data_IF_969027319247
#
_entry.id   IF_969027319247
#
_cell.length_a   1.000
_cell.length_b   1.000
_cell.length_c   1.000
_cell.angle_alpha   90.00
_cell.angle_beta   90.00
_cell.angle_gamma   90.00
#
_symmetry.space_group_name_H-M   'P 1'
#
loop_
_entity.id
_entity.type
_entity.pdbx_description
1 polymer ?
#
# COMPACT_ATOMS: atom_id res chain seq x y z
N UNK A 1 -21.18 -7.20 11.01
CA UNK A 1 -20.20 -5.98 11.55
C UNK A 1 -19.21 -5.49 10.72
N UNK A 2 -18.28 -6.51 11.20
CA UNK A 2 -17.27 -5.93 9.98
C UNK A 2 -17.14 -6.15 8.96
N UNK A 3 -18.12 -6.77 8.10
CA UNK A 3 -18.19 -7.21 6.63
C UNK A 3 -19.14 -5.73 6.38
N UNK A 4 -20.12 -5.27 7.22
CA UNK A 4 -20.49 -3.85 6.59
C UNK A 4 -19.72 -2.67 6.90
N UNK A 5 -18.92 -2.77 7.98
CA UNK A 5 -17.90 -1.68 7.90
C UNK A 5 -16.39 -1.36 6.67
N UNK A 6 -16.56 -2.45 6.16
CA UNK A 6 -15.57 -2.95 5.35
C UNK A 6 -16.46 -2.44 3.79
N UNK A 7 -17.61 -2.76 3.49
CA UNK A 7 -18.26 -2.22 2.48
C UNK A 7 -18.82 -1.19 2.41
N UNK A 8 -19.38 -0.50 3.48
CA UNK A 8 -19.13 1.30 3.66
C UNK A 8 -17.98 1.94 3.28
N UNK A 9 -16.64 1.42 3.65
CA UNK A 9 -15.44 1.73 3.72
C UNK A 9 -15.01 2.19 1.76
N UNK A 10 -15.24 0.86 1.63
CA UNK A 10 -14.63 0.44 -0.02
C UNK A 10 -15.68 1.35 -0.66
N UNK A 11 -17.05 1.65 -0.48
CA UNK A 11 -18.35 1.93 -1.22
C UNK A 11 -17.44 3.94 -1.35
N UNK A 12 -17.64 4.49 -0.13
CA UNK A 12 -16.77 5.70 0.30
C UNK A 12 -15.87 6.02 -0.63
N UNK A 13 -14.99 5.32 -0.40
CA UNK A 13 -13.36 5.34 -0.96
C UNK A 13 -13.47 5.29 -2.23
N UNK A 14 -14.39 4.49 -3.51
CA UNK A 14 -14.58 4.20 -4.28
C UNK A 14 -15.16 5.45 -4.91
N UNK A 15 -16.29 5.83 -4.39
CA UNK A 15 -17.61 7.49 -4.72
C UNK A 15 -16.47 8.59 -4.32
N UNK A 16 -15.36 8.58 -3.67
CA UNK A 16 -14.73 9.96 -3.60
C UNK A 16 -13.32 9.79 -4.26
N UNK A 17 -12.87 8.61 -4.58
CA UNK A 17 -11.73 8.62 -6.14
C UNK A 17 -12.51 8.72 -7.24
N UNK A 18 -13.70 8.05 -7.77
CA UNK A 18 -14.52 8.62 -8.69
C UNK A 18 -15.23 9.88 -8.72
N UNK A 19 -14.87 10.87 -8.01
CA UNK A 19 -16.25 12.29 -7.64
C UNK A 19 -17.69 11.89 -7.94
N UNK A 20 -18.27 10.62 -7.31
CA UNK A 20 -19.08 10.57 -7.69
C UNK A 20 -19.77 10.95 -6.35
N UNK A 21 -20.90 12.20 -6.43
CA UNK A 21 -21.63 12.80 -5.59
C UNK A 21 -22.75 11.23 -5.03
N UNK A 22 -22.69 10.97 -3.79
CA UNK A 22 -23.43 9.84 -3.37
C UNK A 22 -24.94 10.39 -2.96
N UNK A 23 -25.73 11.42 -2.90
CA UNK A 23 -26.97 12.32 -2.81
C UNK A 23 -28.30 11.63 -3.49
N UNK A 24 -27.75 10.31 -4.08
CA UNK A 24 -28.83 9.93 -4.91
C UNK A 24 -28.80 8.23 -4.62
N UNK A 25 -29.90 7.18 -4.42
CA UNK A 25 -30.33 5.81 -4.01
C UNK A 25 -29.80 5.53 -5.32
N UNK A 26 -29.77 5.79 -6.84
CA UNK A 26 -29.37 5.18 -7.50
C UNK A 26 -27.51 5.06 -7.66
N UNK A 27 -27.25 6.33 -7.43
CA UNK A 27 -25.70 6.62 -7.25
C UNK A 27 -25.04 5.59 -6.56
N UNK A 28 -25.54 5.21 -5.12
CA UNK A 28 -25.38 4.64 -4.34
C UNK A 28 -25.06 2.92 -4.83
N UNK A 29 -26.13 2.38 -5.50
CA UNK A 29 -26.38 1.56 -5.98
C UNK A 29 -25.17 1.32 -7.19
N UNK A 30 -24.81 1.91 -8.46
CA UNK A 30 -23.98 2.11 -8.94
C UNK A 30 -22.50 1.73 -8.21
N UNK A 31 -22.22 2.01 -7.49
CA UNK A 31 -21.28 2.23 -6.75
C UNK A 31 -21.22 0.65 -6.14
N UNK A 32 -21.92 0.46 -5.93
CA UNK A 32 -22.19 -1.35 -4.56
C UNK A 32 -21.86 -2.26 -5.94
N UNK A 33 -22.28 -2.03 -6.45
CA UNK A 33 -22.80 -2.91 -7.43
C UNK A 33 -21.51 -3.92 -8.35
N UNK A 34 -20.50 -3.01 -8.41
CA UNK A 34 -18.95 -3.51 -9.01
C UNK A 34 -18.66 -3.86 -7.80
N UNK A 35 -18.21 -3.78 -6.63
CA UNK A 35 -17.90 -3.96 -5.65
C UNK A 35 -18.62 -5.50 -4.99
N UNK A 36 -19.63 -5.47 -4.78
CA UNK A 36 -20.47 -6.97 -4.33
C UNK A 36 -19.37 -7.64 -5.73
N UNK A 37 -20.34 -7.28 -7.11
CA UNK A 37 -19.77 -8.60 -8.14
C UNK A 37 -18.33 -8.90 -8.06
N UNK A 38 -17.19 -8.13 -7.64
CA UNK A 38 -15.74 -8.76 -7.36
C UNK A 38 -15.93 -9.00 -5.73
N UNK A 39 -16.57 -8.71 -4.86
CA UNK A 39 -16.57 -9.97 -4.06
C UNK A 39 -17.18 -11.03 -3.91
N UNK A 40 -18.50 -11.35 -4.68
CA UNK A 40 -19.04 -12.51 -5.55
C UNK A 40 -17.57 -13.40 -6.50
N UNK A 41 -17.00 -12.93 -7.21
CA UNK A 41 -16.27 -13.76 -7.77
C UNK A 41 -15.39 -13.94 -7.13
N UNK A 42 -14.76 -13.10 -5.75
CA UNK A 42 -13.41 -13.55 -4.74
C UNK A 42 -14.10 -14.87 -4.27
N UNK A 43 -15.32 -15.11 -3.67
CA UNK A 43 -15.49 -16.15 -3.22
C UNK A 43 -15.78 -17.44 -3.91
N UNK A 44 -15.17 -17.26 -5.05
CA UNK A 44 -14.83 -18.31 -5.66
C UNK A 44 -13.78 -19.05 -5.76
N UNK A 45 -12.69 -18.32 -5.24
CA UNK A 45 -11.23 -17.99 -5.25
C UNK A 45 -10.96 -18.83 -4.11
N UNK A 46 -9.86 -19.31 -3.89
CA UNK A 46 -9.17 -20.53 -3.06
C UNK A 46 -8.92 -19.79 -2.14
N UNK A 47 -9.03 -20.22 -0.79
CA UNK A 47 -9.28 -18.81 0.36
C UNK A 47 -7.48 -19.15 0.78
N UNK A 48 -6.77 -19.96 0.39
CA UNK A 48 -5.38 -19.51 0.84
C UNK A 48 -4.24 -18.86 -0.22
N UNK A 49 -5.33 -18.62 -1.32
CA UNK A 49 -4.91 -17.81 -2.51
C UNK A 49 -5.04 -16.39 -1.94
N UNK A 50 -6.22 -16.27 -1.53
CA UNK A 50 -7.21 -14.62 -0.79
C UNK A 50 -5.91 -14.01 0.15
N UNK A 51 -5.77 -15.04 1.19
CA UNK A 51 -5.14 -14.59 2.22
C UNK A 51 -3.71 -14.20 1.95
N UNK A 52 -2.81 -15.29 1.02
CA UNK A 52 -1.28 -14.74 0.99
C UNK A 52 -1.17 -13.25 0.30
N UNK A 53 -2.86 -13.13 -0.52
CA UNK A 53 -2.30 -12.00 -1.15
C UNK A 53 -2.78 -10.70 -0.53
N UNK A 54 -3.71 -10.90 0.41
CA UNK A 54 -4.21 -10.08 1.62
C UNK A 54 -3.09 -9.72 2.38
N UNK A 55 -2.40 -10.75 2.99
CA UNK A 55 -1.03 -10.41 3.73
C UNK A 55 -0.15 -9.62 2.90
N UNK A 56 0.10 -9.42 1.87
CA UNK A 56 1.08 -9.15 0.56
C UNK A 56 0.69 -7.41 0.49
N UNK A 57 -0.65 -7.11 0.28
CA UNK A 57 -1.00 -5.86 0.28
C UNK A 57 -1.11 -5.02 1.58
N UNK A 58 -1.26 -5.95 2.94
CA UNK A 58 -1.11 -5.38 3.69
C UNK A 58 0.20 -4.81 4.49
N UNK A 59 1.33 -6.06 3.82
CA UNK A 59 2.75 -5.47 4.12
C UNK A 59 3.08 -4.02 2.77
N UNK A 60 2.95 -4.11 1.61
CA UNK A 60 2.56 -3.25 0.43
C UNK A 60 2.36 -1.73 1.66
N UNK A 61 1.00 -2.16 2.07
CA UNK A 61 0.43 -0.46 2.28
C UNK A 61 1.17 -0.02 3.59
N UNK A 62 1.95 -1.33 4.37
CA UNK A 62 2.61 -0.49 5.79
C UNK A 62 4.06 0.36 5.40
N UNK A 63 4.34 0.18 3.92
CA UNK A 63 5.42 0.70 3.21
C UNK A 63 5.10 2.30 3.14
N UNK A 64 3.88 2.22 2.49
CA UNK A 64 3.54 3.63 2.53
C UNK A 64 3.02 4.32 3.47
N UNK A 65 2.49 3.77 4.41
CA UNK A 65 2.44 4.06 5.66
C UNK A 65 3.77 4.51 6.17
N UNK A 66 4.82 3.84 6.74
CA UNK A 66 5.97 4.25 6.81
C UNK A 66 6.70 5.49 6.10
N UNK A 67 6.67 5.62 4.69
CA UNK A 67 7.23 6.58 3.98
C UNK A 67 6.71 7.53 4.41
N UNK A 68 5.04 8.13 4.29
CA UNK A 68 4.34 9.20 4.37
C UNK A 68 4.88 9.83 5.81
N UNK A 69 4.90 8.79 7.32
CA UNK A 69 5.48 9.62 8.44
C UNK A 69 6.42 9.83 8.21
N UNK A 70 7.58 8.89 7.60
CA UNK A 70 8.84 9.78 7.26
C UNK A 70 9.18 10.97 6.56
N UNK A 71 8.17 11.66 5.58
CA UNK A 71 7.91 13.01 4.84
C UNK A 71 7.55 13.42 6.11
N UNK A 72 6.22 13.46 6.65
CA UNK A 72 5.87 14.05 7.64
C UNK A 72 6.81 14.58 8.59
N UNK A 73 7.36 13.92 8.87
CA UNK A 73 8.82 14.10 10.34
C UNK A 73 10.13 15.05 9.65
N UNK A 74 10.21 14.09 8.46
CA UNK A 74 11.27 15.29 7.91
C UNK A 74 10.54 16.93 7.69
N UNK A 75 9.44 17.06 7.07
CA UNK A 75 9.28 18.48 6.97
C UNK A 75 8.87 19.26 8.45
N UNK A 76 8.59 18.48 9.26
CA UNK A 76 8.40 18.80 10.82
C UNK A 76 10.06 18.89 11.25
N UNK A 77 11.06 18.41 10.47
CA UNK A 77 12.24 18.95 11.36
C UNK A 77 12.83 17.70 12.25
N UNK A 78 11.92 16.67 12.47
CA UNK A 78 12.36 15.80 13.54
C UNK A 78 12.70 14.81 12.65
N UNK A 79 13.32 13.29 13.46
CA UNK A 79 13.89 12.57 13.37
C UNK A 79 13.22 11.55 12.87
N UNK A 80 13.14 11.88 11.26
CA UNK A 80 12.64 10.76 10.27
C UNK A 80 13.37 9.32 9.26
N UNK A 81 14.04 9.39 10.26
CA UNK A 81 15.22 8.10 10.19
C UNK A 81 14.59 6.95 10.91
N UNK A 82 13.71 7.15 12.04
CA UNK A 82 12.62 6.06 12.89
C UNK A 82 11.60 5.30 11.96
N UNK A 83 11.18 6.42 11.03
CA UNK A 83 9.92 5.52 10.65
C UNK A 83 10.78 5.02 8.86
N UNK A 84 12.08 5.88 8.58
CA UNK A 84 12.49 5.05 7.03
C UNK A 84 13.10 3.72 7.21
N UNK A 85 13.83 3.65 8.32
CA UNK A 85 14.43 2.20 8.51
C UNK A 85 13.50 0.85 8.51
N UNK A 86 12.52 0.57 8.88
CA UNK A 86 10.74 -0.06 8.64
C UNK A 86 10.58 -0.16 7.05
N UNK A 87 10.37 1.19 6.76
CA UNK A 87 10.00 0.98 5.40
C UNK A 87 10.93 0.66 4.56
N UNK A 88 12.10 0.83 4.46
CA UNK A 88 13.57 0.22 3.76
C UNK A 88 13.13 -1.33 4.15
N UNK A 89 13.17 -1.97 5.26
CA UNK A 89 12.93 -3.13 5.58
C UNK A 89 11.88 -3.65 4.85
N UNK A 90 10.81 -3.29 5.30
CA UNK A 90 9.54 -3.94 4.54
C UNK A 90 9.11 -3.83 2.87
N UNK A 91 10.06 -3.05 1.94
CA UNK A 91 10.26 -2.38 0.77
C UNK A 91 11.03 -3.87 0.43
N UNK A 92 12.52 -4.16 0.97
CA UNK A 92 13.05 -5.29 0.87
C UNK A 92 12.32 -6.90 0.64
N UNK A 93 11.59 -6.99 2.08
CA UNK A 93 11.03 -8.38 2.54
C UNK A 93 9.63 -8.06 1.31
N UNK A 94 8.91 -7.51 1.04
CA UNK A 94 7.71 -6.88 -0.12
C UNK A 94 7.99 -7.59 -1.47
N UNK A 95 9.50 -6.98 -1.78
CA UNK A 95 9.50 -7.51 -3.13
C UNK A 95 10.45 -8.63 -3.23
N UNK A 96 11.35 -8.94 -2.34
CA UNK A 96 11.85 -10.36 -2.28
C UNK A 96 10.42 -11.58 -2.26
N UNK A 97 9.52 -11.42 -1.23
CA UNK A 97 8.38 -12.46 -1.91
C UNK A 97 7.73 -12.62 -2.42
N UNK A 98 7.20 -11.42 -3.32
CA UNK A 98 7.01 -11.40 -4.83
C UNK A 98 7.33 -12.25 -5.49
N UNK A 99 8.74 -11.89 -5.81
CA UNK A 99 9.77 -12.23 -6.81
C UNK A 99 9.70 -13.95 -6.42
N UNK A 100 9.73 -14.61 -5.43
CA UNK A 100 10.08 -15.78 -5.08
C UNK A 100 8.46 -16.62 -4.96
N UNK A 101 7.49 -15.91 -4.86
CA UNK A 101 6.23 -16.66 -4.52
C UNK A 101 6.04 -17.26 -5.56
N UNK A 102 5.13 -18.84 -5.55
CA UNK A 102 4.21 -19.22 -6.31
C UNK A 102 3.19 -18.42 -7.44
N UNK A 103 2.34 -17.36 -6.77
CA UNK A 103 1.46 -16.39 -7.76
C UNK A 103 2.69 -15.61 -8.36
N UNK A 104 3.83 -15.65 -7.76
CA UNK A 104 4.37 -14.15 -8.24
C UNK A 104 5.77 -15.11 -10.16
N UNK A 105 6.50 -14.53 -9.66
CA UNK A 105 7.91 -14.81 -10.98
C UNK A 105 8.68 -15.81 -10.85
N UNK A 106 8.56 -16.95 -9.91
CA UNK A 106 9.24 -18.10 -9.54
C UNK A 106 10.77 -18.05 -9.66
N UNK A 107 11.26 -16.83 -9.09
CA UNK A 107 12.28 -16.88 -9.56
C UNK A 107 13.58 -16.98 -8.21
N UNK A 108 14.88 -17.44 -8.44
CA UNK A 108 15.73 -18.22 -7.52
C UNK A 108 15.87 -17.47 -6.18
N UNK A 109 15.70 -17.88 -5.37
CA UNK A 109 15.63 -16.85 -3.58
C UNK A 109 16.86 -16.13 -4.18
N UNK A 110 18.34 -16.65 -4.06
CA UNK A 110 19.37 -15.73 -4.42
C UNK A 110 19.07 -14.49 -5.29
N UNK A 111 18.53 -14.21 -6.38
CA UNK A 111 18.24 -13.48 -7.64
C UNK A 111 16.94 -12.58 -6.56
N UNK A 112 16.00 -13.43 -6.40
CA UNK A 112 15.04 -12.30 -5.97
C UNK A 112 15.54 -11.16 -4.79
N UNK A 113 16.74 -11.99 -3.66
CA UNK A 113 16.93 -11.52 -2.63
C UNK A 113 17.82 -9.96 -3.15
N UNK A 114 18.55 -10.52 -4.22
CA UNK A 114 19.41 -9.32 -4.37
C UNK A 114 18.69 -8.19 -5.23
N UNK A 115 17.22 -8.46 -6.47
CA UNK A 115 16.61 -7.84 -6.88
C UNK A 115 15.76 -6.61 -5.43
N UNK A 116 15.19 -7.31 -4.42
CA UNK A 116 14.65 -6.77 -2.95
C UNK A 116 15.59 -5.78 -2.74
N UNK A 117 17.33 -6.32 -2.30
CA UNK A 117 17.97 -5.52 -1.52
C UNK A 117 17.61 -4.19 -2.15
N UNK A 118 18.23 -4.42 -4.05
CA UNK A 118 18.40 -3.22 -4.77
C UNK A 118 17.09 -2.43 -4.99
N UNK A 119 15.69 -2.53 -4.84
CA UNK A 119 14.97 -1.63 -4.61
C UNK A 119 14.67 -0.74 -3.88
N UNK A 120 15.27 -1.69 -2.19
CA UNK A 120 14.87 -1.34 -1.02
C UNK A 120 16.20 -0.23 -0.78
N UNK A 121 17.56 -0.31 -1.38
CA UNK A 121 18.70 1.09 -1.23
C UNK A 121 17.81 2.14 -2.34
N UNK A 122 17.75 1.68 -3.26
CA UNK A 122 16.83 2.57 -4.25
C UNK A 122 15.72 3.75 -3.70
N UNK A 123 14.98 3.17 -3.45
CA UNK A 123 13.96 3.68 -2.28
C UNK A 123 14.05 4.43 -1.03
N UNK A 124 15.59 4.17 -0.46
CA UNK A 124 16.07 4.71 0.68
C UNK A 124 17.23 5.97 -0.01
N UNK A 125 17.43 5.81 -1.46
CA UNK A 125 18.36 7.04 -1.98
C UNK A 125 17.64 7.86 -2.53
N UNK A 126 16.55 7.56 -3.07
CA UNK A 126 15.51 8.17 -3.36
C UNK A 126 15.31 9.56 -2.32
N UNK A 127 14.60 8.34 -1.31
CA UNK A 127 13.93 9.22 -0.26
C UNK A 127 15.25 10.48 0.22
N UNK A 128 16.73 9.90 0.75
CA UNK A 128 17.81 11.44 1.08
C UNK A 128 18.06 12.09 0.15
N UNK A 129 17.98 11.69 -1.50
CA UNK A 129 17.92 13.23 -2.41
C UNK A 129 16.71 13.94 -1.79
N UNK A 130 15.83 13.73 -2.26
CA UNK A 130 14.76 14.24 -1.77
C UNK A 130 14.37 15.21 -0.08
N UNK A 131 15.06 14.76 0.53
CA UNK A 131 14.83 14.80 2.30
C UNK A 131 15.50 16.67 2.27
N UNK A 132 16.20 17.24 1.61
CA UNK A 132 16.73 18.22 2.04
C UNK A 132 15.55 19.36 1.29
N UNK A 133 15.00 18.99 0.19
CA UNK A 133 13.67 19.77 -0.29
C UNK A 133 12.67 19.36 0.09
N UNK A 134 12.48 18.31 1.21
CA UNK A 134 11.59 18.56 2.40
C UNK A 134 11.44 19.19 3.40
N UNK A 135 12.93 19.25 3.73
CA UNK A 135 13.29 19.79 5.19
C UNK A 135 13.08 21.29 5.10
N UNK A 136 13.09 21.84 3.72
CA UNK A 136 13.13 23.54 3.05
C UNK A 136 11.36 24.28 2.91
N UNK A 137 10.51 23.00 2.51
CA UNK A 137 9.30 23.11 2.34
C UNK A 137 8.80 23.20 3.32
N UNK A 138 8.86 23.85 4.87
CA UNK A 138 8.25 23.95 6.12
C UNK A 138 6.73 24.68 5.69
N UNK A 139 5.40 23.77 6.24
CA UNK A 139 4.31 23.65 6.22
C UNK A 139 4.41 24.94 7.43
N UNK A 140 4.44 26.27 7.22
CA UNK A 140 4.20 27.20 7.89
C UNK A 140 2.28 27.17 8.17
N UNK A 141 2.28 26.55 9.55
CA UNK A 141 1.20 26.41 10.04
C UNK A 141 1.15 27.79 10.87
#
# INVERSE_FOLDING_TARGET
>A
TTGDTAFRSARLITADFLHIKQDRISRRIMVCLPIFAVSLVLMFVKFDILWRYLFWFNQNLSIFTFLAIAVWLARHKKNDIIALIPAVWMTWVCITYILVAREGLHLEPAIADVIGAAAALAVAVIYFIKRPALRRNNIED
#
